data_IF_743072505505
#
_entry.id   IF_743072505505
#
_cell.length_a   1.000
_cell.length_b   1.000
_cell.length_c   1.000
_cell.angle_alpha   90.00
_cell.angle_beta   90.00
_cell.angle_gamma   90.00
#
_symmetry.space_group_name_H-M   'P 1'
#
loop_
_entity.id
_entity.type
_entity.pdbx_description
1 polymer ?
#
# COMPACT_ATOMS: atom_id res chain seq x y z
N UNK A 1 14.52 0.00 -8.16
CA UNK A 1 13.67 0.84 -8.92
C UNK A 1 13.04 1.80 -7.82
N UNK A 2 13.09 3.07 -7.61
CA UNK A 2 11.83 4.19 -7.22
C UNK A 2 10.38 3.93 -7.77
N UNK A 3 9.93 5.07 -7.18
CA UNK A 3 8.64 5.39 -7.76
C UNK A 3 8.65 6.02 -9.14
N UNK A 4 9.52 7.10 -9.49
CA UNK A 4 9.83 8.01 -9.88
C UNK A 4 10.44 7.44 -11.44
N UNK A 5 10.87 6.05 -11.23
CA UNK A 5 11.57 5.44 -11.93
C UNK A 5 10.51 4.55 -12.39
N UNK A 6 9.32 3.76 -12.05
CA UNK A 6 8.55 3.30 -12.17
C UNK A 6 7.34 4.11 -13.18
N UNK A 7 7.52 5.07 -12.62
CA UNK A 7 6.66 6.20 -13.27
C UNK A 7 6.90 6.63 -14.51
N UNK A 8 8.01 7.02 -14.68
CA UNK A 8 8.86 7.22 -15.96
C UNK A 8 8.79 6.17 -16.84
N UNK A 9 9.22 4.43 -16.52
CA UNK A 9 8.85 3.54 -17.43
C UNK A 9 7.85 3.59 -17.92
N UNK A 10 6.70 3.78 -17.48
CA UNK A 10 5.01 3.39 -17.41
C UNK A 10 5.14 4.77 -18.44
N UNK A 11 5.42 5.98 -18.38
CA UNK A 11 4.92 7.21 -19.11
C UNK A 11 5.91 7.32 -20.53
N UNK A 12 7.51 6.51 -20.59
CA UNK A 12 8.04 5.99 -21.53
C UNK A 12 7.52 4.67 -22.65
N UNK A 13 6.58 4.05 -21.96
CA UNK A 13 6.02 3.30 -22.65
C UNK A 13 7.23 1.91 -22.58
N UNK A 14 7.69 1.66 -21.35
CA UNK A 14 8.65 0.30 -21.59
C UNK A 14 7.87 -0.42 -20.66
N UNK A 15 6.44 -0.22 -19.89
CA UNK A 15 6.24 -1.20 -18.69
C UNK A 15 4.78 -0.06 -18.70
N UNK A 16 3.62 -1.35 -19.05
CA UNK A 16 2.17 -0.58 -18.92
C UNK A 16 1.77 -0.62 -17.14
N UNK A 17 0.99 0.53 -16.83
CA UNK A 17 0.66 0.20 -15.36
C UNK A 17 0.27 -1.17 -14.93
N UNK A 18 -0.69 -1.50 -15.73
CA UNK A 18 -0.95 -3.13 -15.54
C UNK A 18 -0.21 -4.27 -15.47
N UNK A 19 1.11 -3.98 -16.00
CA UNK A 19 2.20 -4.57 -15.43
C UNK A 19 2.88 -4.40 -14.62
N UNK A 20 3.00 -3.22 -14.48
CA UNK A 20 3.30 -3.08 -13.03
C UNK A 20 2.67 -2.94 -11.73
N UNK A 21 1.52 -3.05 -11.72
CA UNK A 21 0.30 -3.72 -10.75
C UNK A 21 0.09 -5.23 -10.71
N UNK A 22 0.35 -5.98 -11.99
CA UNK A 22 0.64 -7.66 -11.90
C UNK A 22 1.76 -7.96 -10.88
N UNK A 23 3.04 -7.47 -11.08
CA UNK A 23 4.48 -7.33 -10.47
C UNK A 23 4.39 -7.38 -9.21
N UNK A 24 3.72 -5.97 -8.85
CA UNK A 24 3.19 -5.40 -7.27
C UNK A 24 2.36 -7.11 -6.76
N UNK A 25 1.47 -7.63 -7.02
CA UNK A 25 1.10 -8.33 -6.44
C UNK A 25 1.04 -9.65 -6.67
N UNK A 26 2.43 -9.73 -7.41
CA UNK A 26 3.41 -10.95 -7.25
C UNK A 26 4.14 -11.20 -6.28
N UNK A 27 4.87 -10.37 -6.29
CA UNK A 27 5.12 -9.96 -5.09
C UNK A 27 4.48 -9.93 -3.89
N UNK A 28 3.65 -9.33 -3.69
CA UNK A 28 2.91 -9.49 -2.71
C UNK A 28 2.99 -11.15 -2.07
N UNK A 29 2.11 -11.54 -2.76
CA UNK A 29 2.15 -12.66 -2.64
C UNK A 29 3.14 -13.72 -1.86
N UNK A 30 4.29 -13.52 -2.82
CA UNK A 30 5.75 -13.93 -2.66
C UNK A 30 5.90 -14.13 -1.02
N UNK A 31 5.74 -12.80 -1.00
CA UNK A 31 6.13 -12.45 0.31
C UNK A 31 4.91 -12.05 1.40
N UNK A 32 4.10 -13.27 1.11
CA UNK A 32 2.82 -13.10 2.26
C UNK A 32 3.30 -13.10 3.66
N UNK A 33 4.67 -14.21 4.09
CA UNK A 33 5.28 -14.58 4.99
C UNK A 33 5.79 -13.31 5.37
N UNK A 34 6.10 -11.84 5.08
CA UNK A 34 6.72 -11.06 5.74
C UNK A 34 5.11 -10.30 7.00
N UNK A 35 4.31 -10.74 6.54
CA UNK A 35 2.94 -9.78 7.32
C UNK A 35 2.87 -8.34 7.53
N UNK A 36 3.73 -7.97 5.72
CA UNK A 36 3.54 -6.45 5.97
C UNK A 36 2.29 -5.95 5.41
N UNK A 37 1.57 -7.14 4.46
CA UNK A 37 0.32 -6.41 4.10
C UNK A 37 -0.95 -7.09 4.41
N UNK A 38 -1.77 -6.29 5.08
CA UNK A 38 -3.34 -6.90 6.23
C UNK A 38 -4.35 -7.07 4.72
N UNK A 39 -4.30 -6.39 4.10
CA UNK A 39 -6.10 -6.36 2.72
C UNK A 39 -5.48 -5.96 1.13
N UNK A 40 -5.89 -6.64 0.73
CA UNK A 40 -5.61 -6.18 -1.15
C UNK A 40 -6.76 -6.42 -1.92
N UNK A 41 -6.98 -5.78 -2.57
CA UNK A 41 -8.24 -5.29 -3.50
C UNK A 41 -7.40 -5.88 -4.74
N UNK A 42 -6.99 -7.17 -4.74
CA UNK A 42 -6.16 -7.05 -6.27
C UNK A 42 -7.30 -6.48 -7.60
N UNK A 43 -8.24 -7.27 -7.76
CA UNK A 43 -9.41 -6.93 -9.13
C UNK A 43 -9.63 -6.00 -9.25
N UNK A 44 -9.77 -4.53 -8.24
CA UNK A 44 -9.93 -3.28 -8.46
C UNK A 44 -9.02 -2.51 -8.51
N UNK A 45 -7.70 -3.03 -8.04
CA UNK A 45 -6.35 -2.64 -8.50
C UNK A 45 -5.93 -2.80 -9.75
N UNK A 46 -6.23 -4.05 -10.68
CA UNK A 46 -6.08 -4.37 -11.76
C UNK A 46 -6.62 -3.65 -12.73
N UNK A 47 -8.48 -3.69 -12.17
CA UNK A 47 -9.31 -2.73 -13.24
C UNK A 47 -8.54 -1.43 -13.14
N UNK A 48 -8.50 -0.47 -12.19
CA UNK A 48 -7.66 0.87 -12.30
C UNK A 48 -6.54 1.30 -13.14
N UNK A 49 -6.04 0.10 -12.89
CA UNK A 49 -4.26 -0.14 -13.36
C UNK A 49 -4.58 -0.20 -15.16
N UNK A 50 -5.79 -1.04 -15.65
CA UNK A 50 -6.05 -0.80 -17.40
C UNK A 50 -6.59 0.51 -17.44
N UNK A 51 -7.36 0.78 -16.79
CA UNK A 51 -8.14 2.53 -16.86
C UNK A 51 -7.18 3.53 -17.41
N UNK A 52 -6.11 3.61 -16.55
CA UNK A 52 -4.61 4.00 -16.12
C UNK A 52 -3.87 3.74 -17.76
N UNK A 53 -3.68 3.00 -18.34
CA UNK A 53 -3.22 2.72 -19.34
C UNK A 53 -3.92 3.31 -20.40
N UNK A 54 -4.87 3.61 -20.51
CA UNK A 54 -5.92 3.73 -21.02
C UNK A 54 -6.08 5.95 -20.77
N UNK A 55 -5.63 5.98 -20.10
CA UNK A 55 -5.69 7.77 -19.38
C UNK A 55 -5.22 8.35 -20.64
N UNK A 56 -5.11 9.35 -21.47
CA UNK A 56 -4.44 10.11 -22.22
C UNK A 56 -3.38 11.51 -21.25
N UNK A 57 -1.93 10.93 -21.98
CA UNK A 57 -1.20 11.83 -21.43
C UNK A 57 -1.66 13.22 -20.62
N UNK A 58 -2.69 14.11 -21.04
CA UNK A 58 -2.71 15.30 -20.80
C UNK A 58 -3.61 15.20 -19.35
N UNK A 59 -4.19 14.11 -18.65
CA UNK A 59 -4.66 13.69 -17.45
C UNK A 59 -3.77 13.19 -16.29
N UNK A 60 -2.27 12.79 -16.65
CA UNK A 60 -1.89 11.92 -16.49
C UNK A 60 -0.68 12.72 -15.51
N UNK A 61 -1.34 12.21 -13.87
CA UNK A 61 -0.45 12.66 -12.72
C UNK A 61 0.98 12.42 -13.06
N UNK A 62 2.53 13.09 -11.98
CA UNK A 62 3.59 12.45 -11.86
C UNK A 62 3.93 11.16 -11.38
N UNK A 63 2.82 10.32 -10.62
CA UNK A 63 3.27 9.19 -10.41
C UNK A 63 2.05 8.04 -10.95
N UNK A 64 1.27 8.44 -12.49
CA UNK A 64 0.90 7.98 -13.08
C UNK A 64 1.08 5.88 -13.47
N UNK A 65 0.03 5.24 -12.74
CA UNK A 65 -0.05 4.20 -12.87
C UNK A 65 0.98 3.20 -11.51
N UNK A 66 1.83 4.07 -11.05
CA UNK A 66 2.19 3.68 -10.04
C UNK A 66 1.90 2.81 -8.88
N UNK A 67 2.06 1.16 -8.29
CA UNK A 67 1.31 0.22 -7.26
C UNK A 67 1.78 1.38 -6.13
N UNK A 68 0.61 0.93 -5.18
CA UNK A 68 0.69 2.06 -3.78
C UNK A 68 0.00 1.28 -3.01
N UNK A 69 0.62 1.36 -1.62
CA UNK A 69 0.31 0.54 -0.31
C UNK A 69 -0.61 1.83 0.49
N UNK A 70 -1.37 1.79 1.25
CA UNK A 70 -2.21 2.80 2.21
C UNK A 70 -1.47 1.82 3.63
N UNK A 71 -1.48 2.71 4.85
CA UNK A 71 -1.05 2.47 6.01
C UNK A 71 -2.68 2.03 6.67
N UNK A 72 -2.81 1.12 7.55
CA UNK A 72 -4.17 0.58 7.80
C UNK A 72 -4.50 0.94 8.84
N UNK A 73 -4.04 3.11 8.97
CA UNK A 73 -3.86 4.01 10.30
C UNK A 73 -4.40 5.23 9.80
N UNK A 74 -5.30 5.85 9.98
CA UNK A 74 -5.74 7.10 9.80
C UNK A 74 -6.76 7.28 8.53
N UNK A 75 -6.13 7.98 7.49
CA UNK A 75 -6.81 7.94 6.64
C UNK A 75 -6.91 6.69 5.35
N UNK A 76 -8.10 6.59 4.95
CA UNK A 76 -8.88 5.81 3.80
C UNK A 76 -8.65 5.63 2.26
N UNK A 77 -8.42 5.20 1.55
CA UNK A 77 -8.54 4.72 0.37
C UNK A 77 -10.16 4.62 0.23
N UNK A 78 -10.40 4.73 -1.33
CA UNK A 78 -11.56 4.50 -1.52
C UNK A 78 -11.67 2.32 -2.00
N UNK A 79 -12.73 2.16 -1.18
CA UNK A 79 -12.91 0.32 -0.69
C UNK A 79 -11.76 0.13 -0.06
N UNK A 80 -11.14 0.54 0.53
CA UNK A 80 -9.92 0.34 1.26
C UNK A 80 -10.06 0.85 3.00
N UNK A 81 -10.76 0.94 3.76
CA UNK A 81 -11.34 1.76 4.80
C UNK A 81 -10.05 0.67 6.30
N UNK A 82 -9.62 1.85 6.83
CA UNK A 82 -8.58 1.47 7.87
C UNK A 82 -9.26 0.75 9.22
N UNK A 83 -8.54 -0.32 9.69
CA UNK A 83 -8.82 -0.95 10.54
C UNK A 83 -8.27 -0.28 11.96
N UNK A 84 -7.19 0.26 11.95
CA UNK A 84 -5.94 0.66 13.26
C UNK A 84 -5.76 -0.74 13.07
N UNK A 85 -5.50 -1.39 12.62
CA UNK A 85 -4.71 -2.96 13.22
C UNK A 85 -5.94 -3.99 13.99
N UNK A 86 -6.89 -3.63 13.95
CA UNK A 86 -8.19 -4.58 14.57
C UNK A 86 -8.66 -4.72 13.94
N UNK A 87 -8.90 -6.44 13.45
CA UNK A 87 -9.81 -7.44 12.87
C UNK A 87 -10.77 -6.97 12.61
N UNK A 88 -11.62 -6.73 14.39
CA UNK A 88 -13.33 -7.05 14.34
C UNK A 88 -13.55 -5.49 13.32
N UNK A 89 -12.69 -4.49 13.64
CA UNK A 89 -13.41 -3.50 12.98
C UNK A 89 -13.45 -3.25 11.68
N UNK A 90 -12.26 -3.99 10.64
CA UNK A 90 -11.84 -4.23 9.84
C UNK A 90 -13.33 -4.38 8.95
N UNK A 91 -13.72 -5.56 9.61
CA UNK A 91 -15.14 -6.66 9.21
C UNK A 91 -16.46 -5.19 9.63
N UNK A 92 -16.45 -4.36 10.07
CA UNK A 92 -17.86 -3.38 10.42
C UNK A 92 -17.39 -2.61 9.26
N UNK A 93 -16.58 -2.37 9.22
CA UNK A 93 -16.37 -1.03 8.77
C UNK A 93 -15.88 -1.19 7.02
N UNK A 94 -15.89 -2.00 6.46
CA UNK A 94 -16.07 -2.72 5.32
C UNK A 94 -16.84 -2.27 4.12
N UNK A 95 -17.59 -1.91 5.04
CA UNK A 95 -18.97 -1.48 4.35
C UNK A 95 -19.05 0.41 3.76
N UNK A 96 -18.18 0.65 4.62
CA UNK A 96 -18.11 2.21 3.96
C UNK A 96 -16.53 2.54 2.97
N UNK A 97 -17.90 2.97 1.87
CA UNK A 97 -16.89 3.33 0.86
C UNK A 97 -16.55 4.82 1.08
N UNK A 98 -15.53 5.17 1.72
CA UNK A 98 -14.82 6.53 1.63
C UNK A 98 -13.73 6.60 1.18
N UNK A 99 -13.22 8.41 0.84
CA UNK A 99 -11.94 8.50 0.55
C UNK A 99 -11.36 9.33 1.55
N UNK A 100 -10.57 9.23 2.07
CA UNK A 100 -10.05 10.59 3.11
C UNK A 100 -9.44 11.57 1.51
N UNK A 101 -9.50 13.40 1.91
CA UNK A 101 -8.82 13.88 1.00
C UNK A 101 -7.14 13.63 0.61
N UNK A 102 -6.56 13.23 2.01
CA UNK A 102 -5.35 12.28 1.57
C UNK A 102 -4.86 11.57 0.06
N UNK A 103 -6.00 10.71 0.00
CA UNK A 103 -6.00 9.44 -0.64
C UNK A 103 -6.61 9.83 -1.88
N UNK A 104 -7.78 11.00 -1.89
CA UNK A 104 -7.89 11.82 -3.09
C UNK A 104 -6.50 12.05 -3.77
N UNK A 105 -5.79 13.46 -3.08
CA UNK A 105 -4.60 13.46 -3.99
C UNK A 105 -3.74 12.76 -4.00
N UNK A 106 -3.43 11.66 -3.34
CA UNK A 106 -2.56 10.30 -3.82
C UNK A 106 -2.87 10.24 -5.18
N UNK A 107 -4.13 9.49 -5.08
CA UNK A 107 -5.10 9.37 -6.57
C UNK A 107 -5.23 10.57 -7.80
N UNK A 108 -4.82 11.45 -7.32
CA UNK A 108 -4.97 12.72 -8.06
C UNK A 108 -3.29 12.83 -8.96
N UNK A 109 -2.62 12.01 -8.29
CA UNK A 109 -1.02 12.15 -8.63
C UNK A 109 -1.03 10.95 -9.53
N UNK A 110 -2.11 9.82 -9.69
CA UNK A 110 -1.60 8.91 -10.72
C UNK A 110 -1.34 7.55 -9.54
N UNK A 111 -1.19 7.93 -8.05
CA UNK A 111 -0.95 6.24 -7.42
C UNK A 111 -1.96 5.62 -7.70
N UNK A 112 -1.80 3.98 -7.31
CA UNK A 112 -3.32 3.07 -7.55
C UNK A 112 -2.80 2.46 -6.25
N UNK A 113 -3.46 2.81 -5.00
CA UNK A 113 -3.81 2.18 -3.89
C UNK A 113 -4.02 0.87 -3.99
N UNK A 114 -3.64 -0.08 -3.70
CA UNK A 114 -3.57 -1.58 -3.51
C UNK A 114 -4.27 -2.61 -2.69
N UNK A 115 -3.88 -1.96 -1.70
CA UNK A 115 -3.54 -2.61 -0.28
C UNK A 115 -3.17 -1.83 1.03
N UNK A 116 -3.66 -2.46 2.28
CA UNK A 116 -3.50 -1.80 3.52
C UNK A 116 -2.42 -2.41 4.40
N UNK A 117 -0.99 -1.62 4.45
CA UNK A 117 0.02 -2.23 5.33
C UNK A 117 -0.14 -2.52 6.76
N UNK A 118 0.63 -3.13 7.34
CA UNK A 118 0.35 -3.79 8.73
C UNK A 118 0.60 -2.72 9.88
N UNK A 119 -0.10 -2.77 10.56
CA UNK A 119 0.24 -1.40 12.22
C UNK A 119 -0.40 -2.73 13.15
N UNK A 120 0.17 -1.91 14.42
CA UNK A 120 -0.34 -2.13 15.44
C UNK A 120 -1.49 -2.09 16.04
N UNK A 121 -1.99 -2.34 17.14
CA UNK A 121 -3.22 -1.72 17.58
C UNK A 121 -3.53 -0.17 17.64
N UNK A 122 -4.41 0.61 16.95
CA UNK A 122 -3.93 2.30 17.26
C UNK A 122 -3.05 2.62 16.83
N UNK A 123 -1.62 2.08 16.30
CA UNK A 123 -0.46 2.85 16.37
C UNK A 123 0.32 2.72 17.92
N UNK A 124 0.05 2.19 18.85
CA UNK A 124 -0.04 2.60 20.06
C UNK A 124 1.57 1.52 20.59
N UNK A 125 1.68 0.80 19.49
CA UNK A 125 3.09 0.01 19.91
C UNK A 125 4.15 0.34 18.85
N UNK A 126 5.74 0.16 19.25
CA UNK A 126 6.96 0.40 18.19
C UNK A 126 7.50 -0.75 17.29
N UNK A 127 6.18 -2.05 17.04
CA UNK A 127 6.43 -2.98 16.52
C UNK A 127 4.94 -2.83 15.66
N UNK A 128 4.48 -3.42 14.60
CA UNK A 128 3.46 -3.89 13.91
C UNK A 128 3.39 -5.01 14.25
N UNK A 129 2.64 -5.58 14.76
CA UNK A 129 2.11 -6.98 15.15
C UNK A 129 0.65 -7.05 15.69
N UNK A 130 -0.09 -6.83 14.36
CA UNK A 130 -1.87 -6.71 14.67
C UNK A 130 -2.08 -8.13 15.19
N UNK A 131 -2.92 -8.05 16.61
CA UNK A 131 -3.70 -9.05 16.99
C UNK A 131 -4.21 -9.89 15.83
N UNK A 132 -4.21 -11.52 15.98
CA UNK A 132 -4.80 -12.38 15.20
C UNK A 132 -4.20 -12.46 13.55
N UNK A 133 -3.40 -11.81 13.16
CA UNK A 133 -2.56 -11.47 11.79
C UNK A 133 -1.37 -11.66 11.91
N UNK A 134 -0.61 -12.06 11.34
CA UNK A 134 0.60 -12.00 10.51
C UNK A 134 1.71 -10.95 11.34
N UNK A 135 2.35 -11.07 12.40
CA UNK A 135 3.14 -10.12 12.65
C UNK A 135 4.42 -9.56 11.61
N UNK A 136 4.38 -8.05 11.12
CA UNK A 136 5.19 -7.71 10.12
C UNK A 136 6.36 -7.78 10.50
N UNK A 137 7.85 -8.74 9.68
CA UNK A 137 8.55 -9.30 9.76
C UNK A 137 9.88 -8.31 9.24
N UNK A 138 10.97 -7.80 9.49
CA UNK A 138 12.15 -7.44 8.50
C UNK A 138 12.71 -8.18 7.55
N UNK A 139 12.06 -7.51 6.26
CA UNK A 139 12.81 -8.31 5.39
C UNK A 139 14.17 -8.98 5.27
N UNK A 140 15.10 -8.15 5.80
CA UNK A 140 16.64 -8.12 5.74
C UNK A 140 16.95 -9.36 6.46
N UNK A 141 15.97 -10.02 8.10
CA UNK A 141 16.78 -10.68 9.03
C UNK A 141 14.73 -10.74 9.55
N UNK A 142 14.17 -11.34 8.82
CA UNK A 142 12.92 -12.16 9.58
C UNK A 142 12.68 -12.75 11.35
N UNK A 143 13.88 -12.39 11.96
CA UNK A 143 14.06 -12.53 13.32
C UNK A 143 13.71 -11.24 14.04
N UNK A 144 13.96 -10.56 13.32
CA UNK A 144 13.43 -9.17 14.24
C UNK A 144 12.20 -8.50 13.55
N UNK A 145 11.41 -7.69 13.98
CA UNK A 145 10.63 -6.59 13.59
C UNK A 145 11.08 -5.75 12.88
N UNK A 146 10.31 -4.87 11.95
CA UNK A 146 10.70 -3.66 11.08
C UNK A 146 10.41 -2.42 11.45
N UNK A 147 10.11 -3.09 12.89
CA UNK A 147 9.38 -1.38 13.89
C UNK A 147 8.10 -1.12 13.69
N UNK A 148 7.74 0.02 14.18
CA UNK A 148 6.21 0.26 14.14
C UNK A 148 6.45 2.14 14.53
N UNK A 149 4.99 2.22 14.07
CA UNK A 149 3.72 1.77 14.07
C UNK A 149 3.42 1.45 12.29
N UNK A 150 4.42 2.16 11.98
CA UNK A 150 4.50 2.04 10.18
C UNK A 150 5.23 0.54 9.34
N UNK A 151 5.29 -0.27 10.70
CA UNK A 151 6.81 -1.25 10.04
C UNK A 151 5.70 -2.10 9.08
N UNK A 152 4.88 -2.39 8.96
CA UNK A 152 3.99 -3.22 7.43
C UNK A 152 4.73 -2.28 6.19
N UNK A 153 5.01 -0.91 5.92
CA UNK A 153 5.08 0.34 5.18
C UNK A 153 6.21 -0.15 4.79
N UNK A 154 7.56 0.00 5.71
CA UNK A 154 8.82 -0.38 6.12
C UNK A 154 9.15 -1.80 5.12
N UNK A 155 8.55 -2.53 5.57
CA UNK A 155 8.51 -3.66 5.38
C UNK A 155 8.11 -4.03 3.53
N UNK A 156 6.90 -3.64 3.36
CA UNK A 156 6.33 -3.75 1.84
C UNK A 156 7.45 -3.09 0.92
N UNK A 157 8.14 -2.08 0.90
CA UNK A 157 9.15 -1.09 0.39
C UNK A 157 10.38 -1.89 0.59
N UNK A 158 11.44 -1.92 1.56
CA UNK A 158 12.19 -2.48 1.75
C UNK A 158 12.18 -4.20 0.80
N UNK A 159 11.56 -4.92 0.89
CA UNK A 159 10.99 -5.97 -0.14
C UNK A 159 11.08 -5.83 -1.23
N UNK A 160 10.51 -4.88 -1.46
CA UNK A 160 10.47 -4.40 -3.24
C UNK A 160 9.12 -4.95 -3.37
N UNK A 161 8.10 -4.93 -2.65
CA UNK A 161 7.05 -5.15 -3.36
C UNK A 161 6.07 -3.68 -4.16
N UNK A 162 6.42 -2.87 -3.26
CA UNK A 162 6.07 -2.03 -3.87
C UNK A 162 7.01 -0.17 -3.35
N UNK A 163 7.50 0.60 -4.53
CA UNK A 163 8.54 1.31 -4.60
C UNK A 163 8.51 2.56 -3.48
N UNK A 164 7.00 2.71 -3.18
CA UNK A 164 6.73 3.47 -2.25
C UNK A 164 5.72 3.24 -1.60
N UNK A 165 5.18 3.85 -0.39
CA UNK A 165 4.08 3.40 0.62
C UNK A 165 3.37 4.44 1.43
N UNK A 166 2.40 4.55 1.96
CA UNK A 166 1.96 5.53 2.69
C UNK A 166 2.15 4.89 4.35
N UNK A 167 2.62 6.16 4.78
CA UNK A 167 2.96 5.99 6.69
C UNK A 167 3.19 6.87 6.91
N UNK A 168 2.49 6.78 8.64
CA UNK A 168 2.08 8.31 9.63
C UNK A 168 3.35 8.03 10.71
N UNK A 169 3.40 9.33 10.94
CA UNK A 169 4.19 9.94 12.43
C UNK A 169 3.96 10.87 13.34
N UNK A 170 3.46 10.28 14.63
CA UNK A 170 2.83 11.29 15.76
C UNK A 170 4.22 11.32 16.60
N UNK A 171 5.13 10.19 16.82
CA UNK A 171 6.20 9.84 17.87
C UNK A 171 6.75 9.10 17.68
N UNK A 172 7.62 9.12 16.25
CA UNK A 172 8.80 8.28 15.77
C UNK A 172 8.12 7.25 14.83
N UNK A 173 7.06 7.05 14.48
CA UNK A 173 6.37 6.16 13.46
C UNK A 173 6.53 5.67 12.29
N UNK A 174 7.65 5.86 11.40
CA UNK A 174 8.27 6.28 10.34
C UNK A 174 9.74 5.47 10.26
#
# INVERSE_FOLDING_TARGET
MDATQVASDIAGGKITAFKAMQNALSKAKEYRNLGAIVKIESEAALAQAKEADETPKEYRGCFHGVPFLGKDLGSSAYNLTTSGGVLALRKILEKNKYESELFSKFHGSGLITFGLTAVPEFGLALTSEPPNELPAKNPWNIKYSPGGSSGGAAAAVAAGIVPIAHATDAAGSI
#
